data_IF_819770140375
#
_entry.id   IF_819770140375
#
_cell.length_a   1.000
_cell.length_b   1.000
_cell.length_c   1.000
_cell.angle_alpha   90.00
_cell.angle_beta   90.00
_cell.angle_gamma   90.00
#
_symmetry.space_group_name_H-M   'P 1'
#
loop_
_entity.id
_entity.type
_entity.pdbx_description
1 polymer ?
#
# COMPACT_ATOMS: atom_id res chain seq x y z
N UNK A 1 -4.27 4.40 -11.28
CA UNK A 1 -4.99 4.19 -9.82
C UNK A 1 -3.54 3.19 -9.49
N UNK A 2 -3.04 2.99 -7.80
CA UNK A 2 -1.83 1.88 -7.46
C UNK A 2 -2.86 1.31 -6.17
N UNK A 3 -2.36 0.01 -6.58
CA UNK A 3 -2.27 -1.10 -5.49
C UNK A 3 -1.21 -1.30 -5.15
N UNK A 4 -0.73 -1.62 -3.55
CA UNK A 4 0.44 -1.51 -2.90
C UNK A 4 -0.04 -2.80 -2.08
N UNK A 5 0.76 -3.56 -1.55
CA UNK A 5 1.10 -4.65 -0.77
C UNK A 5 1.89 -4.47 0.30
N UNK A 6 2.00 -4.16 1.54
CA UNK A 6 2.57 -3.96 2.48
C UNK A 6 3.02 -5.63 3.56
N UNK A 7 3.99 -6.37 3.85
CA UNK A 7 3.59 -7.58 4.55
C UNK A 7 4.26 -7.00 6.02
N UNK A 8 3.24 -6.26 6.86
CA UNK A 8 3.47 -5.79 8.04
C UNK A 8 2.59 -6.35 9.02
N UNK A 9 2.79 -6.20 10.21
CA UNK A 9 1.93 -6.98 11.33
C UNK A 9 1.46 -5.71 12.39
N UNK A 10 2.01 -4.64 12.01
CA UNK A 10 1.56 -2.85 12.44
C UNK A 10 0.39 -2.75 11.93
N UNK A 11 -0.74 -2.49 12.70
CA UNK A 11 -1.70 -1.93 12.62
C UNK A 11 -1.46 -0.16 12.15
N UNK A 12 -1.66 0.55 11.10
CA UNK A 12 -1.50 1.72 10.36
C UNK A 12 -2.56 2.83 11.60
N UNK A 13 -1.92 3.74 12.19
CA UNK A 13 -2.51 4.42 13.08
C UNK A 13 -3.77 5.24 12.44
N UNK A 14 -3.91 5.23 10.99
CA UNK A 14 -4.73 6.01 9.72
C UNK A 14 -6.07 4.85 9.83
N UNK A 15 -6.08 3.77 9.82
CA UNK A 15 -6.80 2.67 10.01
C UNK A 15 -7.42 2.59 10.96
N UNK A 16 -6.73 2.46 12.41
CA UNK A 16 -7.33 2.80 13.45
C UNK A 16 -8.43 4.42 13.94
N UNK A 17 -8.15 5.51 13.00
CA UNK A 17 -9.00 6.67 13.13
C UNK A 17 -9.78 6.69 12.25
N UNK A 18 -9.64 6.06 11.02
CA UNK A 18 -10.77 6.13 9.77
C UNK A 18 -11.11 4.21 9.69
N UNK A 19 -11.65 3.66 10.70
CA UNK A 19 -12.02 2.39 10.07
C UNK A 19 -13.28 2.05 9.06
N UNK A 20 -13.81 3.11 8.81
CA UNK A 20 -14.65 2.85 7.54
C UNK A 20 -13.84 2.90 6.19
N UNK A 21 -12.37 3.15 6.10
CA UNK A 21 -11.75 2.95 4.98
C UNK A 21 -11.34 1.68 5.24
N UNK A 22 -11.53 0.47 5.78
CA UNK A 22 -11.10 -1.06 5.94
C UNK A 22 -12.33 -1.33 5.31
N UNK A 23 -11.72 -2.20 4.58
CA UNK A 23 -12.78 -3.16 3.56
C UNK A 23 -12.41 -4.64 3.56
N UNK A 24 -13.22 -5.19 3.87
CA UNK A 24 -13.09 -6.89 4.27
C UNK A 24 -12.82 -7.34 5.83
N UNK A 25 -12.82 -8.49 6.30
CA UNK A 25 -12.90 -8.98 7.48
C UNK A 25 -10.97 -8.98 8.50
N UNK A 26 -11.17 -8.47 9.03
CA UNK A 26 -9.32 -8.97 9.51
C UNK A 26 -9.20 -10.40 10.07
N UNK A 27 -8.43 -10.79 9.69
CA UNK A 27 -8.02 -12.29 9.63
C UNK A 27 -8.00 -12.70 11.13
N UNK A 28 -8.71 -13.95 11.34
CA UNK A 28 -8.73 -14.28 12.57
C UNK A 28 -7.66 -14.71 13.37
N UNK A 29 -6.64 -14.76 12.35
CA UNK A 29 -5.11 -15.55 12.38
C UNK A 29 -4.14 -14.17 12.90
N UNK A 30 -4.58 -13.00 12.62
CA UNK A 30 -4.16 -12.02 12.88
C UNK A 30 -3.30 -11.26 11.56
N UNK A 31 -3.51 -9.78 11.10
CA UNK A 31 -3.33 -9.11 10.30
C UNK A 31 -1.79 -9.69 10.20
N UNK A 32 -1.29 -10.09 8.39
CA UNK A 32 0.05 -10.59 8.69
C UNK A 32 0.48 -9.23 7.49
N UNK A 33 -0.73 -8.39 6.93
CA UNK A 33 0.38 -7.42 5.88
C UNK A 33 -1.01 -6.32 5.86
N UNK A 34 -1.07 -5.33 4.92
CA UNK A 34 -2.11 -4.57 4.34
C UNK A 34 -1.72 -4.39 2.82
N UNK A 35 -3.66 -4.56 2.36
CA UNK A 35 -3.40 -3.80 0.60
C UNK A 35 -4.02 -2.64 1.05
N UNK A 36 -3.02 -1.35 0.36
CA UNK A 36 -3.76 -0.23 0.33
C UNK A 36 -3.89 0.41 -1.42
N UNK A 37 -4.68 0.39 -1.08
CA UNK A 37 -4.96 1.59 -2.45
C UNK A 37 -5.49 2.94 -2.74
N UNK A 38 -4.25 3.28 -3.26
CA UNK A 38 -4.03 4.65 -3.31
C UNK A 38 -4.68 5.28 -4.53
N UNK A 39 -4.89 6.25 -5.20
CA UNK A 39 -5.25 7.08 -6.03
C UNK A 39 -4.65 7.91 -6.64
N UNK A 40 -4.27 7.94 -7.99
CA UNK A 40 -3.53 9.19 -8.81
C UNK A 40 -3.09 10.35 -7.93
N UNK A 41 -3.63 10.74 -6.80
CA UNK A 41 -2.63 12.00 -5.95
C UNK A 41 -2.04 11.19 -4.78
N UNK A 42 -2.10 9.89 -4.61
CA UNK A 42 -1.25 9.34 -3.57
C UNK A 42 -1.77 8.92 -2.11
N UNK A 43 -2.92 9.69 -2.27
CA UNK A 43 -4.16 9.63 -1.02
C UNK A 43 -4.53 8.09 -1.42
N UNK A 44 -4.55 7.37 -0.42
CA UNK A 44 -5.20 5.94 0.19
C UNK A 44 -6.45 6.59 0.56
N UNK A 45 -7.34 5.73 -0.14
CA UNK A 45 -8.96 5.25 -0.01
C UNK A 45 -9.49 3.84 0.44
N UNK A 46 -8.37 2.93 0.62
CA UNK A 46 -9.26 1.48 0.79
C UNK A 46 -7.87 0.88 1.47
N UNK A 47 -8.27 -0.18 2.41
CA UNK A 47 -6.99 -0.77 3.12
C UNK A 47 -8.26 -2.36 3.77
N UNK A 48 -6.98 -2.99 3.02
CA UNK A 48 -7.88 -4.95 2.68
C UNK A 48 -6.73 -5.41 4.25
N UNK A 49 -6.71 -5.92 5.26
CA UNK A 49 -5.93 -6.17 6.16
C UNK A 49 -5.90 -8.03 5.23
N UNK A 50 -4.46 -8.24 5.45
CA UNK A 50 -3.74 -9.48 4.69
C UNK A 50 -3.81 -10.68 5.40
N UNK A 51 -3.96 -11.71 5.15
CA UNK A 51 -3.47 -12.83 5.94
C UNK A 51 -2.28 -13.06 6.00
N UNK A 52 -1.40 -14.10 6.67
CA UNK A 52 -0.18 -14.84 6.35
C UNK A 52 0.51 -15.04 4.77
N UNK A 53 -1.09 -15.90 4.44
CA UNK A 53 -0.87 -16.72 3.12
C UNK A 53 -0.75 -15.93 2.01
N UNK A 54 -1.34 -14.54 2.19
CA UNK A 54 -1.42 -13.21 1.10
C UNK A 54 -0.50 -12.73 1.00
N UNK A 55 0.67 -12.76 2.32
CA UNK A 55 1.88 -12.13 2.08
C UNK A 55 3.52 -13.38 2.11
N UNK A 56 2.69 -14.72 1.21
CA UNK A 56 3.98 -15.39 1.26
C UNK A 56 5.18 -15.21 0.07
N UNK A 57 6.49 -15.42 0.89
CA UNK A 57 7.44 -14.51 0.19
C UNK A 57 7.62 -12.85 -0.28
N UNK A 58 7.13 -12.57 0.73
CA UNK A 58 7.56 -10.98 1.15
C UNK A 58 8.30 -11.18 2.39
N UNK A 59 9.51 -10.50 2.64
CA UNK A 59 10.44 -10.35 3.88
C UNK A 59 9.68 -9.14 4.71
N UNK A 60 10.22 -8.90 5.51
CA UNK A 60 9.40 -8.51 7.03
C UNK A 60 9.45 -6.83 6.41
N UNK A 61 8.27 -6.16 6.77
CA UNK A 61 7.91 -4.48 6.21
C UNK A 61 8.67 -4.34 4.46
N UNK A 62 8.83 -5.26 4.01
CA UNK A 62 8.65 -5.58 2.20
C UNK A 62 7.03 -5.00 1.41
N UNK A 63 7.57 -3.60 1.14
CA UNK A 63 6.60 -3.14 0.05
C UNK A 63 6.40 -3.82 -1.02
N UNK A 64 5.24 -4.25 -2.00
CA UNK A 64 5.22 -4.41 -2.90
C UNK A 64 4.05 -3.52 -3.97
N UNK A 65 4.12 -2.97 -5.50
CA UNK A 65 3.01 -3.21 -6.03
C UNK A 65 2.58 -3.64 -6.90
N UNK A 66 1.19 -4.00 -6.59
CA UNK A 66 0.57 -5.51 -7.40
C UNK A 66 -0.13 -4.93 -8.89
N UNK A 67 -0.34 -3.56 -8.76
CA UNK A 67 -1.34 -3.39 -9.57
C UNK A 67 -1.43 -1.22 -10.07
N UNK A 68 -0.93 -1.06 -11.27
CA UNK A 68 -0.58 -0.07 -11.57
C UNK A 68 -0.95 0.43 -13.05
N UNK A 69 -1.88 1.01 -12.44
CA UNK A 69 -2.88 1.59 -14.03
C UNK A 69 -1.59 3.31 -14.35
N UNK A 70 -1.09 2.61 -15.18
CA UNK A 70 -0.24 3.86 -15.70
C UNK A 70 -0.70 4.61 -16.62
N UNK A 71 -1.51 4.91 -17.26
CA UNK A 71 -2.17 5.47 -17.84
C UNK A 71 -2.98 6.86 -16.80
N UNK A 72 -3.75 6.06 -15.76
CA UNK A 72 -4.03 7.05 -14.84
C UNK A 72 -2.31 7.83 -13.86
N UNK A 73 -1.65 7.15 -14.28
CA UNK A 73 -0.22 7.98 -13.53
C UNK A 73 -0.07 9.03 -14.32
N UNK A 74 0.24 8.68 -15.74
CA UNK A 74 0.68 9.70 -16.80
C UNK A 74 0.02 11.10 -16.97
N UNK A 75 -1.49 10.92 -16.70
CA UNK A 75 -2.52 11.48 -16.48
C UNK A 75 -2.42 12.59 -15.15
N UNK A 76 -1.52 12.04 -14.05
CA UNK A 76 -1.31 12.85 -12.92
C UNK A 76 0.00 12.78 -12.82
N UNK A 77 0.24 14.27 -13.69
CA UNK A 77 1.63 14.88 -13.53
C UNK A 77 2.11 14.92 -12.17
N UNK A 78 1.57 15.48 -11.22
CA UNK A 78 1.54 15.94 -10.16
C UNK A 78 2.50 15.19 -8.92
N UNK A 79 2.15 13.77 -8.94
CA UNK A 79 3.21 13.23 -7.77
C UNK A 79 3.72 11.70 -8.70
N UNK A 80 5.03 10.91 -8.22
CA UNK A 80 5.69 10.14 -8.30
C UNK A 80 5.01 9.03 -7.52
N UNK A 81 3.94 8.35 -7.97
CA UNK A 81 3.46 7.42 -7.02
C UNK A 81 3.76 5.86 -7.34
N UNK A 82 4.37 5.83 -8.49
CA UNK A 82 4.99 4.50 -8.84
C UNK A 82 6.18 5.06 -10.07
N UNK A 83 7.25 4.55 -9.72
CA UNK A 83 8.42 4.67 -10.90
C UNK A 83 8.14 3.34 -11.22
N UNK A 84 9.18 3.31 -13.10
CA UNK A 84 9.29 2.08 -13.24
C UNK A 84 10.99 2.05 -13.42
N UNK A 85 11.42 1.08 -12.87
CA UNK A 85 12.80 0.55 -12.18
C UNK A 85 12.79 -0.67 -12.68
N UNK A 86 13.70 -0.93 -13.90
CA UNK A 86 14.42 -2.05 -14.40
C UNK A 86 13.04 -2.73 -15.14
N UNK A 87 11.96 -2.28 -15.71
CA UNK A 87 10.89 -3.17 -16.31
C UNK A 87 10.12 -3.40 -14.95
N UNK A 88 10.49 -3.07 -13.27
CA UNK A 88 9.20 -3.41 -12.23
C UNK A 88 8.62 -2.20 -11.83
N UNK A 89 7.66 -1.91 -11.16
CA UNK A 89 7.33 -0.54 -10.52
C UNK A 89 7.09 -0.97 -9.03
N UNK A 90 8.04 -0.17 -9.00
CA UNK A 90 8.64 0.46 -7.36
C UNK A 90 8.09 1.40 -6.76
N UNK A 91 7.92 1.59 -5.29
CA UNK A 91 7.00 2.57 -4.67
C UNK A 91 7.72 4.22 -5.49
N UNK A 92 7.02 5.28 -5.61
CA UNK A 92 7.68 6.45 -5.89
C UNK A 92 8.17 7.17 -4.30
N UNK A 93 8.96 8.54 -4.55
CA UNK A 93 9.05 9.42 -3.03
C UNK A 93 7.86 9.19 -2.29
N UNK A 94 6.74 10.02 -3.09
CA UNK A 94 5.34 10.39 -2.69
C UNK A 94 4.78 9.11 -1.68
N UNK A 95 4.75 8.03 -2.32
CA UNK A 95 4.66 6.70 -2.08
C UNK A 95 4.96 6.50 -0.92
N UNK A 96 6.39 6.46 -1.36
CA UNK A 96 6.93 6.16 0.31
C UNK A 96 6.68 7.03 1.50
N UNK A 97 7.17 8.21 1.32
CA UNK A 97 6.56 9.66 1.80
C UNK A 97 5.24 9.06 3.12
N UNK A 98 4.26 8.79 2.22
CA UNK A 98 2.60 8.29 2.86
C UNK A 98 3.11 7.10 3.50
N UNK A 99 3.46 5.91 3.15
CA UNK A 99 3.88 4.51 3.67
C UNK A 99 4.46 4.74 4.68
N UNK A 100 5.95 5.65 5.17
CA UNK A 100 6.06 6.09 6.34
C UNK A 100 5.58 6.67 7.64
N UNK A 101 4.66 8.05 6.81
CA UNK A 101 3.71 8.37 7.44
C UNK A 101 2.41 7.73 8.58
N UNK A 102 1.82 6.58 7.86
CA UNK A 102 0.88 5.74 7.96
C UNK A 102 1.08 4.38 8.81
N UNK A 103 2.78 3.87 8.51
CA UNK A 103 2.99 2.72 8.77
C UNK A 103 3.97 3.05 9.85
N UNK A 104 4.92 4.30 9.89
CA UNK A 104 5.99 4.72 10.69
C UNK A 104 7.38 3.62 10.01
N UNK A 105 7.36 3.17 8.91
CA UNK A 105 8.42 2.63 8.44
C UNK A 105 9.54 3.28 8.66
N UNK A 106 11.14 3.23 8.90
CA UNK A 106 12.02 3.95 8.65
C UNK A 106 12.74 3.34 7.67
#
# INVERSE_FOLDING_TARGET
MATVRIATRRTPDFVQRYPELVTGEIPLAGVAGWEVKVNATGLPFSWTPLSATDVIGFKADEVRLSDVDAEALKRSRCKSIAVLRKGIYVPGKELETMLQLVFGLR
#
